data_IF_960357310659
#
_entry.id   IF_960357310659
#
_cell.length_a   1.000
_cell.length_b   1.000
_cell.length_c   1.000
_cell.angle_alpha   90.00
_cell.angle_beta   90.00
_cell.angle_gamma   90.00
#
_symmetry.space_group_name_H-M   'P 1'
#
loop_
_entity.id
_entity.type
_entity.pdbx_description
1 polymer ?
#
# COMPACT_ATOMS: atom_id res chain seq x y z
N UNK A 1 9.53 0.31 -20.13
CA UNK A 1 7.87 0.69 -19.40
C UNK A 1 7.45 1.64 -18.45
N UNK A 2 6.41 2.77 -18.69
CA UNK A 2 5.99 3.36 -17.45
C UNK A 2 5.02 2.60 -16.69
N UNK A 3 4.71 3.54 -15.17
CA UNK A 3 4.22 2.91 -13.96
C UNK A 3 3.00 3.11 -14.43
N UNK A 4 2.11 4.18 -14.91
CA UNK A 4 1.19 4.27 -15.11
C UNK A 4 0.66 2.97 -16.19
N UNK A 5 1.13 2.30 -16.45
CA UNK A 5 0.80 0.94 -17.85
C UNK A 5 0.22 0.20 -17.07
N UNK A 6 1.48 0.23 -15.18
CA UNK A 6 0.83 -0.96 -14.88
C UNK A 6 0.35 -1.09 -13.09
N UNK A 7 -0.19 0.35 -12.57
CA UNK A 7 -1.22 0.92 -11.74
C UNK A 7 -2.62 0.69 -12.04
N UNK A 8 -2.94 0.39 -10.90
CA UNK A 8 -4.62 0.38 -11.00
C UNK A 8 -5.03 1.59 -10.23
N UNK A 9 -5.59 2.59 -11.45
CA UNK A 9 -5.99 3.91 -11.54
C UNK A 9 -7.49 4.08 -10.48
N UNK A 10 -8.29 3.29 -10.36
CA UNK A 10 -9.23 3.48 -9.70
C UNK A 10 -9.17 2.98 -8.15
N UNK A 11 -8.32 3.25 -7.27
CA UNK A 11 -8.05 2.69 -6.07
C UNK A 11 -8.91 3.19 -4.93
N UNK A 12 -9.44 2.59 -4.48
CA UNK A 12 -10.76 2.55 -3.38
C UNK A 12 -10.11 2.91 -1.82
N UNK A 13 -10.41 4.12 -1.44
CA UNK A 13 -9.72 4.91 -0.35
C UNK A 13 -10.49 5.21 1.12
N UNK A 14 -10.25 4.89 2.31
CA UNK A 14 -11.33 5.68 3.04
C UNK A 14 -10.66 6.65 3.65
N UNK A 15 -10.95 7.42 5.00
CA UNK A 15 -10.68 8.65 5.28
C UNK A 15 -10.16 8.32 6.80
N UNK A 16 -10.21 9.32 7.81
CA UNK A 16 -9.61 9.31 8.74
C UNK A 16 -10.89 8.79 9.75
N UNK A 17 -12.01 9.40 9.28
CA UNK A 17 -13.35 9.27 10.18
C UNK A 17 -14.03 7.62 9.64
N UNK A 18 -13.61 6.97 9.19
CA UNK A 18 -14.12 5.94 8.81
C UNK A 18 -13.53 4.62 9.69
N UNK A 19 -14.61 3.85 10.04
CA UNK A 19 -14.59 3.18 11.38
C UNK A 19 -13.73 1.84 10.74
N UNK A 20 -12.81 0.91 11.62
CA UNK A 20 -12.44 -0.11 11.73
C UNK A 20 -13.80 -1.33 10.63
N UNK A 21 -14.70 -1.05 11.44
CA UNK A 21 -15.91 -2.31 10.56
C UNK A 21 -16.20 -1.42 9.13
N UNK A 22 -15.93 -0.38 8.13
CA UNK A 22 -15.97 0.51 7.40
C UNK A 22 -14.98 -0.59 6.41
N UNK A 23 -13.98 -0.12 6.70
CA UNK A 23 -12.28 -0.45 6.27
C UNK A 23 -12.43 -1.83 6.00
N UNK A 24 -12.73 -3.16 7.25
CA UNK A 24 -12.76 -4.70 6.93
C UNK A 24 -13.55 -4.96 6.09
N UNK A 25 -14.56 -4.38 5.86
CA UNK A 25 -15.67 -4.45 4.90
C UNK A 25 -15.01 -4.53 3.40
N UNK A 26 -14.44 -3.22 3.29
CA UNK A 26 -14.11 -2.56 2.16
C UNK A 26 -12.52 -3.86 1.43
N UNK A 27 -12.00 -3.92 2.56
CA UNK A 27 -10.68 -5.20 2.76
C UNK A 27 -11.41 -6.55 1.90
N UNK A 28 -12.88 -6.70 2.91
CA UNK A 28 -13.04 -8.05 2.13
C UNK A 28 -13.82 -8.58 0.88
N UNK A 29 -14.49 -6.97 0.65
CA UNK A 29 -15.41 -6.67 -0.88
C UNK A 29 -14.02 -7.01 -2.00
N UNK A 30 -13.19 -6.52 -1.75
CA UNK A 30 -12.06 -5.79 -3.00
C UNK A 30 -11.10 -6.93 -2.73
N UNK A 31 -10.94 -7.93 -2.36
CA UNK A 31 -10.05 -8.86 -1.64
C UNK A 31 -8.55 -8.28 -1.08
N UNK A 32 -8.38 -7.37 -0.92
CA UNK A 32 -7.29 -6.73 -0.42
C UNK A 32 -7.07 -6.45 1.15
N UNK A 33 -5.97 -6.50 1.31
CA UNK A 33 -5.08 -6.42 2.69
C UNK A 33 -4.30 -4.98 2.81
N UNK A 34 -4.35 -3.96 1.96
CA UNK A 34 -4.21 -2.98 2.43
C UNK A 34 -5.05 -1.89 1.71
N UNK A 35 -5.87 -0.91 2.52
CA UNK A 35 -6.64 0.74 2.13
C UNK A 35 -5.83 2.13 2.31
N UNK A 36 -5.53 2.78 1.30
CA UNK A 36 -4.84 4.35 1.32
C UNK A 36 -5.84 5.04 1.49
N UNK A 37 -5.90 5.56 2.58
CA UNK A 37 -6.28 7.01 4.07
C UNK A 37 -6.53 8.02 3.20
N UNK A 38 -6.90 8.62 2.51
CA UNK A 38 -7.24 10.06 1.52
C UNK A 38 -8.30 10.93 2.04
N UNK A 39 -7.43 12.12 2.30
CA UNK A 39 -8.37 12.99 2.34
C UNK A 39 -8.62 14.10 1.47
N UNK A 40 -9.62 14.56 1.17
CA UNK A 40 -9.52 15.75 -0.27
C UNK A 40 -8.90 14.91 -1.08
N UNK A 41 -9.13 13.59 -1.69
CA UNK A 41 -7.97 13.16 -2.44
C UNK A 41 -6.40 13.00 -1.81
N UNK A 42 -5.76 13.70 -1.27
CA UNK A 42 -4.14 13.79 -0.57
C UNK A 42 -4.18 12.28 -0.03
N UNK A 43 -3.58 11.40 -0.22
CA UNK A 43 -2.85 10.91 0.32
C UNK A 43 -2.70 10.93 1.58
N UNK A 44 -2.91 10.75 2.65
CA UNK A 44 -2.11 10.56 4.67
C UNK A 44 -1.58 9.56 5.14
N UNK A 45 -2.02 7.97 4.39
CA UNK A 45 -1.51 7.05 5.06
C UNK A 45 -1.81 6.16 4.33
N UNK A 46 -1.78 4.39 4.90
CA UNK A 46 -2.14 3.42 4.24
C UNK A 46 -2.66 2.86 5.95
N UNK A 47 -3.92 1.77 5.81
CA UNK A 47 -4.10 0.92 6.71
C UNK A 47 -3.95 -0.55 6.33
N UNK A 48 -3.20 -1.67 6.77
CA UNK A 48 -3.37 -3.06 6.54
C UNK A 48 -4.53 -3.81 7.54
N UNK A 49 -4.58 -4.87 6.89
CA UNK A 49 -5.38 -5.91 8.20
C UNK A 49 -4.83 -6.36 8.62
N UNK A 50 -3.16 -6.29 8.81
CA UNK A 50 -2.47 -6.44 10.09
C UNK A 50 -2.86 -5.32 11.34
N UNK A 51 -2.35 -3.80 10.67
CA UNK A 51 -3.04 -2.93 11.64
C UNK A 51 -4.46 -2.51 12.41
N UNK A 52 -5.40 -3.63 11.85
CA UNK A 52 -6.41 -3.97 12.31
C UNK A 52 -6.54 -4.89 13.49
N UNK A 53 -5.64 -5.60 13.42
CA UNK A 53 -5.74 -6.72 13.99
C UNK A 53 -4.89 -6.31 15.74
N UNK A 54 -3.06 -5.79 15.08
CA UNK A 54 -2.60 -5.84 15.79
C UNK A 54 -2.94 -4.18 16.58
N UNK A 55 -3.00 -3.17 15.98
CA UNK A 55 -3.61 -1.97 16.23
C UNK A 55 -4.85 -1.66 16.40
N UNK A 56 -5.76 -2.12 16.36
CA UNK A 56 -6.97 -2.42 16.27
C UNK A 56 -7.69 -3.62 17.91
N UNK A 57 -7.79 -4.39 17.19
CA UNK A 57 -8.22 -5.31 18.08
C UNK A 57 -7.64 -5.60 19.47
N UNK A 58 -6.30 -5.69 19.17
CA UNK A 58 -5.31 -5.76 20.73
C UNK A 58 -5.23 -4.60 21.25
N UNK A 59 -5.91 -3.62 20.82
CA UNK A 59 -5.81 -2.40 21.80
C UNK A 59 -7.33 -2.26 22.33
N UNK A 60 -8.27 -3.06 22.08
CA UNK A 60 -9.75 -3.48 22.85
C UNK A 60 -10.50 -2.51 21.40
N UNK A 61 -10.03 -2.20 20.30
CA UNK A 61 -10.78 -1.02 19.12
C UNK A 61 -11.85 -2.30 18.92
N UNK A 62 -13.30 -1.41 18.21
CA UNK A 62 -13.84 -2.39 17.66
C UNK A 62 -14.27 -2.02 16.57
N UNK A 63 -15.65 -2.30 15.70
CA UNK A 63 -15.95 -1.70 14.59
C UNK A 63 -16.65 -0.24 14.61
N UNK A 64 -16.78 0.21 15.38
CA UNK A 64 -17.28 1.69 15.45
C UNK A 64 -15.88 2.38 15.68
N UNK A 65 -14.83 1.77 16.05
CA UNK A 65 -13.75 2.71 16.21
C UNK A 65 -13.23 3.43 14.93
N UNK A 66 -12.94 4.94 14.85
CA UNK A 66 -12.52 4.97 14.09
C UNK A 66 -11.03 5.04 13.91
N UNK A 67 -9.89 5.01 12.37
CA UNK A 67 -9.08 4.11 12.56
C UNK A 67 -8.15 5.26 12.44
N UNK A 68 -8.10 6.69 12.61
CA UNK A 68 -6.81 7.56 13.18
C UNK A 68 -5.95 7.09 13.44
N UNK A 69 -6.17 6.31 14.75
CA UNK A 69 -4.92 5.89 15.66
C UNK A 69 -4.50 4.54 14.93
N UNK A 70 -4.90 4.26 13.91
CA UNK A 70 -4.27 2.88 13.55
C UNK A 70 -3.24 3.09 11.96
N UNK A 71 -3.34 3.87 11.25
CA UNK A 71 -2.82 4.11 10.43
C UNK A 71 -1.41 4.10 10.23
N UNK A 72 -0.83 3.96 9.43
CA UNK A 72 0.53 4.29 8.61
C UNK A 72 0.94 5.29 8.43
N UNK A 73 1.52 6.84 8.69
CA UNK A 73 1.63 8.19 7.99
C UNK A 73 2.85 7.93 7.33
N UNK A 74 3.77 7.28 7.64
CA UNK A 74 5.04 7.61 6.50
C UNK A 74 5.24 6.62 5.97
N UNK A 75 4.35 6.62 5.02
CA UNK A 75 4.36 5.79 3.46
C UNK A 75 5.20 6.64 2.34
N UNK A 76 6.14 5.33 1.95
CA UNK A 76 6.50 5.98 0.94
C UNK A 76 5.65 5.45 -0.37
N UNK A 77 6.29 7.08 -1.73
CA UNK A 77 5.36 6.81 -2.75
C UNK A 77 5.82 7.00 -3.53
N UNK A 78 5.70 6.85 -5.17
CA UNK A 78 6.35 6.47 -6.54
C UNK A 78 5.25 8.19 -7.23
N UNK A 79 5.90 8.11 -8.13
CA UNK A 79 5.51 9.38 -9.24
C UNK A 79 5.22 9.25 -10.53
N UNK A 80 4.20 9.46 -11.05
CA UNK A 80 3.66 9.05 -13.09
C UNK A 80 4.71 8.99 -13.56
N UNK A 81 5.57 9.82 -13.49
CA UNK A 81 6.98 9.49 -14.68
C UNK A 81 7.91 8.58 -14.16
N UNK A 82 8.02 7.49 -13.11
CA UNK A 82 8.49 6.32 -12.89
C UNK A 82 8.51 5.00 -14.09
N UNK A 83 9.51 4.48 -14.20
CA UNK A 83 9.43 3.32 -14.79
C UNK A 83 9.20 2.15 -13.63
N UNK A 84 9.17 0.90 -14.73
CA UNK A 84 8.66 0.14 -13.56
C UNK A 84 9.98 -0.32 -13.23
N UNK A 85 11.15 -0.18 -13.27
CA UNK A 85 12.58 -0.62 -12.88
C UNK A 85 12.98 0.01 -11.62
N UNK A 86 12.41 1.81 -12.01
CA UNK A 86 12.15 2.22 -10.63
C UNK A 86 11.56 2.09 -9.50
N UNK A 87 10.16 1.41 -9.64
CA UNK A 87 9.81 1.13 -8.98
C UNK A 87 10.13 -0.09 -7.73
N UNK A 88 10.51 -0.99 -8.87
CA UNK A 88 10.78 -1.99 -8.33
C UNK A 88 11.68 -1.87 -7.50
N UNK A 89 13.12 -1.28 -7.70
CA UNK A 89 14.14 -0.86 -6.90
C UNK A 89 13.80 -0.17 -5.35
N UNK A 90 12.58 1.06 -5.38
CA UNK A 90 12.00 1.47 -4.40
C UNK A 90 11.18 0.23 -3.61
N UNK A 91 10.77 -0.75 -3.72
CA UNK A 91 9.97 -1.63 -3.51
C UNK A 91 11.27 -2.37 -2.81
N UNK A 92 12.12 -2.73 -3.19
CA UNK A 92 13.32 -3.48 -2.73
C UNK A 92 13.80 -3.12 -1.93
N UNK A 93 14.47 -1.79 -1.80
CA UNK A 93 15.20 -0.78 -1.09
C UNK A 93 14.63 -0.81 0.50
N UNK A 94 12.95 -0.88 0.25
CA UNK A 94 11.80 -0.20 1.50
C UNK A 94 11.43 -1.78 1.78
N UNK A 95 11.67 -2.69 1.42
CA UNK A 95 11.17 -3.89 1.76
C UNK A 95 9.63 -3.63 1.51
N UNK A 96 8.86 -3.01 0.76
CA UNK A 96 7.37 -3.17 0.30
C UNK A 96 6.65 -3.54 -1.00
N UNK A 97 5.59 -4.05 -0.62
CA UNK A 97 4.80 -4.92 -1.52
C UNK A 97 3.76 -3.96 -2.15
N UNK A 98 3.68 -2.95 -1.83
CA UNK A 98 2.84 -1.96 -2.56
C UNK A 98 3.04 -0.47 -2.49
N UNK A 99 3.18 0.26 -4.14
CA UNK A 99 3.37 1.34 -3.68
C UNK A 99 2.73 2.64 -4.48
N UNK A 100 1.62 3.04 -3.01
CA UNK A 100 1.18 4.65 -3.66
C UNK A 100 1.70 5.19 -4.87
N UNK A 101 0.95 5.54 -5.84
CA UNK A 101 1.58 6.65 -6.60
C UNK A 101 1.06 8.02 -7.20
N UNK A 102 1.48 9.07 -6.86
CA UNK A 102 0.82 10.48 -6.22
C UNK A 102 1.43 11.12 -6.93
N UNK A 103 0.66 12.32 -7.21
CA UNK A 103 0.86 13.38 -7.94
C UNK A 103 0.17 15.16 -7.33
N UNK A 104 0.94 15.51 -6.68
CA UNK A 104 1.08 17.28 -6.51
C UNK A 104 0.14 16.69 -4.59
N UNK A 105 0.45 15.57 -4.20
CA UNK A 105 0.05 15.13 -3.06
C UNK A 105 -1.37 14.05 -3.31
N UNK A 106 -1.92 14.34 -4.57
CA UNK A 106 -2.96 13.41 -4.38
C UNK A 106 -2.73 12.13 -5.24
N UNK A 107 -3.59 10.73 -4.61
CA UNK A 107 -3.47 9.70 -4.89
C UNK A 107 -3.76 9.16 -6.42
N UNK A 108 -2.83 8.74 -7.42
CA UNK A 108 -3.57 8.48 -8.70
C UNK A 108 -3.37 6.92 -8.97
N UNK A 109 -3.07 6.49 -8.31
CA UNK A 109 -2.61 4.99 -8.56
C UNK A 109 -2.43 3.68 -7.43
N UNK A 110 -1.87 2.59 -7.88
CA UNK A 110 -1.68 2.09 -6.50
C UNK A 110 -1.14 0.60 -7.51
N UNK A 111 0.31 0.31 -7.24
CA UNK A 111 1.33 -0.66 -7.55
C UNK A 111 1.33 -1.51 -6.63
N UNK A 112 1.33 -2.64 -6.99
CA UNK A 112 1.47 -4.07 -6.07
C UNK A 112 2.49 -4.89 -7.27
N UNK A 113 3.53 -5.57 -6.23
CA UNK A 113 4.67 -6.81 -6.71
C UNK A 113 3.64 -7.18 -7.57
N UNK A 114 2.75 -8.19 -7.37
CA UNK A 114 2.27 -8.75 -8.43
C UNK A 114 1.93 -8.44 -9.22
N UNK A 115 1.81 -7.21 -9.87
CA UNK A 115 1.23 -6.12 -10.71
C UNK A 115 2.62 -6.07 -11.91
N UNK A 116 3.46 -6.00 -11.29
CA UNK A 116 5.19 -6.08 -11.73
C UNK A 116 5.35 -7.90 -12.25
N UNK A 117 4.87 -8.77 -11.71
CA UNK A 117 5.25 -10.10 -11.96
C UNK A 117 4.50 -10.42 -13.15
N UNK A 118 2.95 -9.72 -13.62
CA UNK A 118 2.22 -10.33 -14.64
C UNK A 118 3.17 -9.41 -15.91
N UNK A 119 3.62 -8.25 -15.32
CA UNK A 119 4.25 -7.49 -16.86
C UNK A 119 5.64 -8.12 -17.85
N UNK A 120 5.57 -8.34 -18.84
CA UNK A 120 6.69 -8.98 -19.40
C UNK A 120 8.16 -8.42 -19.55
N UNK A 121 7.79 -7.01 -19.66
CA UNK A 121 8.94 -6.32 -19.17
C UNK A 121 9.42 -6.18 -17.89
N UNK A 122 8.83 -6.39 -16.65
CA UNK A 122 9.44 -6.41 -15.25
C UNK A 122 9.18 -7.65 -14.18
N UNK A 123 9.48 -9.08 -15.20
CA UNK A 123 9.34 -10.43 -14.40
C UNK A 123 10.75 -10.12 -13.54
N UNK A 124 11.89 -9.98 -14.32
CA UNK A 124 13.10 -10.09 -13.47
C UNK A 124 13.21 -8.94 -12.80
N UNK A 125 12.88 -8.15 -13.06
CA UNK A 125 12.72 -6.43 -11.71
C UNK A 125 11.56 -7.09 -10.30
N UNK A 126 10.54 -7.90 -10.98
CA UNK A 126 9.63 -8.15 -9.76
C UNK A 126 10.01 -9.68 -8.93
N UNK A 127 11.11 -10.31 -9.60
CA UNK A 127 11.65 -11.67 -8.95
C UNK A 127 12.62 -10.97 -8.16
N UNK A 128 13.39 -9.98 -8.20
CA UNK A 128 14.73 -9.04 -7.65
C UNK A 128 14.04 -8.57 -6.34
N UNK A 129 12.66 -8.02 -6.71
CA UNK A 129 12.21 -7.09 -5.13
C UNK A 129 11.72 -8.13 -4.38
N UNK A 130 11.18 -9.26 -5.26
CA UNK A 130 10.74 -10.01 -4.25
C UNK A 130 11.54 -10.90 -2.99
N UNK A 131 12.72 -11.23 -3.58
CA UNK A 131 13.74 -11.61 -2.83
C UNK A 131 14.46 -10.51 -1.70
N UNK A 132 14.27 -9.48 -2.49
CA UNK A 132 15.30 -8.47 -1.52
C UNK A 132 13.93 -8.21 -0.43
N UNK A 133 12.86 -8.07 -0.73
CA UNK A 133 12.04 -7.84 0.19
C UNK A 133 11.68 -8.66 1.66
N UNK A 134 11.94 -10.19 0.84
CA UNK A 134 12.13 -11.48 1.36
C UNK A 134 13.18 -12.06 2.30
N UNK A 135 14.17 -11.05 2.35
CA UNK A 135 15.11 -11.36 3.20
C UNK A 135 15.00 -11.00 4.26
N UNK A 136 15.06 -12.07 5.58
CA UNK A 136 14.88 -11.58 6.72
C UNK A 136 16.00 -10.40 7.16
N UNK A 137 14.64 -9.40 8.07
CA UNK A 137 15.30 -8.58 8.71
C UNK A 137 16.65 -9.08 9.93
N UNK A 138 17.39 -8.45 9.97
CA UNK A 138 18.54 -8.73 11.34
C UNK A 138 17.61 -8.54 12.34
N UNK A 139 17.90 -9.52 13.60
CA UNK A 139 17.30 -9.59 14.17
C UNK A 139 17.40 -8.52 15.53
N UNK A 140 16.49 -7.80 15.61
CA UNK A 140 16.62 -6.73 16.93
C UNK A 140 16.44 -7.79 18.31
N UNK A 141 17.33 -7.12 19.01
CA UNK A 141 17.12 -8.17 20.00
C UNK A 141 16.59 -7.16 21.22
#
# INVERSE_FOLDING_TARGET
MNITEVMTSNVETCNLKSSCGEVANKMKSLDVGVIPICEDGKLIGLITDRDLVVNGLANNFNANTQISEMITTDVITGTKHMSVEQAADIMSQHQIRRLPIVEDGQLIGMVSLGDLAVSNASNKEAGKALEDISVPAEPTK
#
